data_IF_514378019929
#
_entry.id   IF_514378019929
#
_cell.length_a   1.000
_cell.length_b   1.000
_cell.length_c   1.000
_cell.angle_alpha   90.00
_cell.angle_beta   90.00
_cell.angle_gamma   90.00
#
_symmetry.space_group_name_H-M   'P 1'
#
loop_
_entity.id
_entity.type
_entity.pdbx_description
1 polymer ?
#
# COMPACT_ATOMS: atom_id res chain seq x y z
N UNK A 1 30.70 -6.36 22.36
CA UNK A 1 30.39 -7.03 21.19
C UNK A 1 28.79 -7.27 20.83
N UNK A 2 28.30 -7.83 22.06
CA UNK A 2 26.65 -7.58 21.95
C UNK A 2 25.85 -6.30 22.62
N UNK A 3 26.24 -5.19 22.43
CA UNK A 3 25.54 -3.62 22.77
C UNK A 3 25.28 -3.31 21.59
N UNK A 4 26.65 -3.42 20.77
CA UNK A 4 26.59 -2.98 19.37
C UNK A 4 25.61 -3.22 18.14
N UNK A 5 26.28 -5.03 18.11
CA UNK A 5 25.20 -5.93 17.80
C UNK A 5 23.65 -5.77 17.91
N UNK A 6 23.28 -4.97 18.59
CA UNK A 6 21.75 -4.92 19.27
C UNK A 6 21.25 -3.64 18.57
N UNK A 7 22.06 -2.40 18.87
CA UNK A 7 22.26 -1.33 18.28
C UNK A 7 22.15 -1.67 16.69
N UNK A 8 22.91 -2.06 16.66
CA UNK A 8 22.92 -1.80 15.07
C UNK A 8 21.91 -2.88 14.14
N UNK A 9 21.15 -4.19 14.78
CA UNK A 9 20.27 -4.57 14.30
C UNK A 9 18.96 -3.85 14.51
N UNK A 10 18.86 -3.21 15.37
CA UNK A 10 17.51 -2.00 15.72
C UNK A 10 18.08 -0.81 13.85
N UNK A 11 18.78 -0.57 14.33
CA UNK A 11 19.10 0.84 13.21
C UNK A 11 18.79 -0.07 12.04
N UNK A 12 18.72 -1.07 11.29
CA UNK A 12 18.99 -2.44 10.46
C UNK A 12 17.28 -2.67 10.54
N UNK A 13 16.82 -3.23 11.29
CA UNK A 13 15.58 -3.07 11.04
C UNK A 13 14.01 -1.79 10.85
N UNK A 14 14.39 -1.02 11.57
CA UNK A 14 13.88 0.58 11.75
C UNK A 14 14.29 1.15 10.23
N UNK A 15 15.39 1.26 9.64
CA UNK A 15 15.74 1.65 8.56
C UNK A 15 14.87 0.54 7.49
N UNK A 16 14.84 -0.67 7.59
CA UNK A 16 14.06 -1.57 6.42
C UNK A 16 12.10 -1.21 6.45
N UNK A 17 12.23 -0.72 7.56
CA UNK A 17 10.88 -1.12 7.80
C UNK A 17 10.23 0.65 7.43
N UNK A 18 11.00 1.71 7.60
CA UNK A 18 10.75 2.74 7.49
C UNK A 18 11.31 3.81 6.91
N UNK A 19 12.20 3.53 6.12
CA UNK A 19 13.65 4.52 5.63
C UNK A 19 14.11 4.99 6.02
N UNK A 20 13.74 5.72 7.18
CA UNK A 20 14.41 7.10 8.19
C UNK A 20 14.27 6.72 9.70
N UNK A 21 14.03 5.17 9.92
CA UNK A 21 13.96 5.09 11.74
C UNK A 21 15.52 4.69 12.00
N UNK A 22 15.92 4.02 11.10
CA UNK A 22 17.63 3.95 11.60
C UNK A 22 18.41 5.02 11.96
N UNK A 23 18.35 6.39 11.44
CA UNK A 23 18.96 7.76 11.15
C UNK A 23 18.17 8.57 12.10
N UNK A 24 16.83 7.93 12.92
CA UNK A 24 15.89 8.94 14.01
C UNK A 24 16.91 8.33 15.12
N UNK A 25 17.25 6.61 15.19
CA UNK A 25 16.99 6.07 16.34
C UNK A 25 18.55 6.11 16.43
N UNK A 26 19.85 6.16 15.87
CA UNK A 26 21.35 6.78 15.75
C UNK A 26 21.25 8.07 16.06
N UNK A 27 20.25 9.50 15.74
CA UNK A 27 20.37 10.62 16.15
C UNK A 27 19.88 10.54 18.12
N UNK A 28 18.76 9.74 17.82
CA UNK A 28 18.24 9.65 19.73
C UNK A 28 19.40 8.80 20.53
N UNK A 29 20.15 7.76 19.88
CA UNK A 29 21.13 7.44 20.52
C UNK A 29 22.57 8.59 21.28
N UNK A 30 22.58 9.13 19.85
CA UNK A 30 23.91 10.01 20.54
C UNK A 30 22.71 11.48 21.16
N UNK A 31 21.67 12.17 21.01
CA UNK A 31 21.54 12.77 22.08
C UNK A 31 21.19 12.38 23.37
N UNK A 32 20.68 10.82 23.54
CA UNK A 32 20.35 10.79 24.94
C UNK A 32 21.73 10.37 25.65
N UNK A 33 22.84 9.67 24.96
CA UNK A 33 24.19 10.11 25.39
C UNK A 33 24.77 11.01 25.87
N UNK A 34 24.94 12.02 25.28
CA UNK A 34 25.03 13.52 25.24
C UNK A 34 24.56 13.89 26.42
N UNK A 35 22.90 13.69 26.91
CA UNK A 35 22.58 14.99 27.63
C UNK A 35 22.17 13.42 28.91
N UNK A 36 23.45 12.42 29.03
CA UNK A 36 23.16 11.61 30.22
C UNK A 36 21.95 11.07 30.33
N UNK A 37 21.19 10.78 30.01
CA UNK A 37 19.91 10.32 29.39
C UNK A 37 19.89 8.60 30.14
N UNK A 38 19.55 8.13 31.34
CA UNK A 38 19.39 6.59 31.55
C UNK A 38 18.30 6.01 31.83
N UNK A 39 17.09 6.68 32.02
CA UNK A 39 15.86 6.41 31.92
C UNK A 39 15.20 6.15 30.71
N UNK A 40 15.07 4.80 30.52
CA UNK A 40 14.65 4.31 29.36
C UNK A 40 13.36 4.72 28.93
N UNK A 41 12.13 5.47 29.62
CA UNK A 41 10.70 6.07 28.72
C UNK A 41 11.60 7.30 28.47
N UNK A 42 12.20 7.76 28.68
CA UNK A 42 12.86 9.14 28.10
C UNK A 42 13.62 9.04 26.77
N UNK A 43 14.29 7.64 26.78
CA UNK A 43 14.93 7.51 25.60
C UNK A 43 14.17 7.15 24.51
N UNK A 44 13.03 6.42 25.01
CA UNK A 44 11.95 5.88 24.13
C UNK A 44 11.29 7.46 23.77
N UNK A 45 10.69 8.03 24.37
CA UNK A 45 10.56 10.14 24.06
C UNK A 45 11.31 10.33 23.24
N UNK A 46 12.89 10.44 23.36
CA UNK A 46 13.39 11.23 22.46
C UNK A 46 13.45 10.77 21.26
N UNK A 47 13.34 9.03 21.15
CA UNK A 47 13.44 8.60 19.79
C UNK A 47 12.14 9.11 18.47
N UNK A 48 10.98 8.88 19.76
CA UNK A 48 9.93 9.55 18.62
C UNK A 48 9.73 10.83 18.75
N UNK A 49 10.66 11.67 19.39
CA UNK A 49 10.81 12.86 18.73
C UNK A 49 11.75 13.05 17.64
N UNK A 50 12.91 12.28 17.69
CA UNK A 50 13.59 12.60 16.37
C UNK A 50 13.09 11.64 15.10
N UNK A 51 12.00 10.94 15.66
CA UNK A 51 11.42 9.96 14.20
C UNK A 51 10.22 10.91 13.94
N UNK A 52 9.67 11.68 14.32
CA UNK A 52 8.50 12.58 14.41
C UNK A 52 8.88 13.39 13.37
N UNK A 53 10.28 13.94 13.77
CA UNK A 53 11.02 15.08 12.97
C UNK A 53 11.28 14.96 11.73
N UNK A 54 11.79 13.66 12.07
CA UNK A 54 12.59 13.22 10.99
C UNK A 54 11.28 12.73 9.70
N UNK A 55 10.59 12.25 10.21
CA UNK A 55 8.98 11.89 9.20
C UNK A 55 8.45 13.64 8.84
N UNK A 56 8.35 14.74 9.44
CA UNK A 56 7.72 15.95 8.89
C UNK A 56 9.25 16.35 7.88
N UNK A 57 10.32 16.74 8.42
CA UNK A 57 11.10 16.98 7.51
C UNK A 57 11.08 16.01 6.58
N UNK A 58 10.99 15.22 6.34
CA UNK A 58 10.52 14.11 4.78
C UNK A 58 9.64 14.63 4.11
N UNK A 59 8.47 15.40 4.55
CA UNK A 59 7.30 15.33 3.93
C UNK A 59 7.68 16.79 3.62
N UNK A 60 8.51 17.50 3.59
CA UNK A 60 8.63 18.97 3.19
C UNK A 60 10.03 18.98 2.02
N UNK A 61 11.08 17.69 1.94
CA UNK A 61 11.83 17.61 1.53
C UNK A 61 11.89 16.83 0.20
N UNK A 62 10.97 16.02 0.74
CA UNK A 62 10.38 14.24 -0.62
C UNK A 62 10.12 15.24 -1.79
N UNK A 63 9.00 16.34 -1.71
CA UNK A 63 8.36 17.26 -2.97
C UNK A 63 9.53 17.67 -3.87
N UNK A 64 10.52 18.13 -3.36
CA UNK A 64 11.60 18.55 -4.21
C UNK A 64 12.74 17.27 -5.03
N UNK A 65 12.27 16.15 -4.25
CA UNK A 65 13.35 15.30 -4.66
C UNK A 65 12.19 14.26 -5.59
N UNK A 66 11.04 14.85 -6.42
CA UNK A 66 10.07 13.91 -6.64
C UNK A 66 8.97 13.12 -6.36
N UNK A 67 8.80 13.40 -5.13
CA UNK A 67 8.27 11.63 -4.02
C UNK A 67 7.52 13.30 -3.84
N UNK A 68 6.06 13.15 -3.30
CA UNK A 68 4.64 13.63 -2.91
C UNK A 68 4.32 12.54 -2.01
N UNK A 69 4.00 13.09 -0.84
CA UNK A 69 2.59 11.91 0.28
C UNK A 69 1.49 11.96 -0.21
N UNK A 70 0.85 11.41 -0.51
CA UNK A 70 -0.68 11.11 -0.23
C UNK A 70 -1.83 11.56 1.27
N UNK A 71 -2.26 11.85 1.52
CA UNK A 71 -2.93 12.33 2.51
C UNK A 71 -3.30 10.99 3.59
N UNK A 72 -2.27 11.45 4.74
CA UNK A 72 -2.91 10.39 5.69
C UNK A 72 -4.32 10.63 7.02
N UNK A 73 -5.03 12.15 6.00
CA UNK A 73 -6.02 11.73 7.05
C UNK A 73 -6.83 12.75 5.90
N UNK A 74 -7.99 11.78 5.99
CA UNK A 74 -9.41 11.78 5.18
C UNK A 74 -9.73 13.16 5.62
N UNK A 75 -9.86 14.29 4.99
CA UNK A 75 -11.20 15.89 5.09
C UNK A 75 -12.02 15.07 4.50
N UNK A 76 -13.82 15.51 4.99
CA UNK A 76 -14.58 15.18 4.64
C UNK A 76 -15.09 15.17 3.22
N UNK A 77 -14.55 16.24 2.39
CA UNK A 77 -13.98 15.90 1.04
C UNK A 77 -13.20 15.01 0.20
N UNK A 78 -11.90 14.74 0.67
CA UNK A 78 -11.06 13.84 0.68
C UNK A 78 -11.52 12.63 -0.04
N UNK A 79 -11.81 12.33 -1.63
CA UNK A 79 -12.58 11.22 -2.16
C UNK A 79 -10.63 10.04 -2.48
N UNK A 80 -9.45 10.15 -2.01
CA UNK A 80 -8.78 9.18 -1.87
C UNK A 80 -7.75 9.21 -0.89
N UNK A 81 -8.12 8.18 0.07
CA UNK A 81 -7.47 8.23 1.71
C UNK A 81 -6.62 7.33 1.56
N UNK A 82 -5.71 7.41 2.55
CA UNK A 82 -4.93 6.29 2.99
C UNK A 82 -5.27 5.30 4.01
N UNK A 83 -5.31 3.98 3.44
CA UNK A 83 -6.13 3.58 4.27
C UNK A 83 -5.89 3.08 5.24
N UNK A 84 -5.00 3.34 6.32
CA UNK A 84 -4.08 2.81 7.30
C UNK A 84 -3.28 3.89 8.25
N UNK A 85 -3.55 4.47 9.21
CA UNK A 85 -2.10 5.67 9.57
C UNK A 85 -1.00 4.54 9.86
N UNK A 86 -0.30 3.34 9.77
CA UNK A 86 0.53 2.24 9.60
C UNK A 86 1.33 2.80 8.25
N UNK A 87 0.74 3.32 7.16
CA UNK A 87 1.32 3.70 6.11
C UNK A 87 1.81 4.42 6.23
N UNK A 88 1.70 5.77 7.08
CA UNK A 88 2.05 6.89 7.23
C UNK A 88 3.26 6.56 8.34
N UNK A 89 3.07 5.99 9.37
CA UNK A 89 3.56 6.25 10.55
C UNK A 89 5.10 5.23 9.69
N UNK A 90 5.06 4.48 9.00
CA UNK A 90 6.43 3.62 8.10
C UNK A 90 6.38 4.68 6.84
N UNK A 91 6.13 6.12 7.04
CA UNK A 91 6.38 7.09 5.61
C UNK A 91 6.46 5.97 3.99
N UNK A 92 5.33 5.22 4.39
CA UNK A 92 5.14 4.36 2.69
C UNK A 92 3.70 4.55 2.16
N UNK A 93 3.12 5.85 2.37
CA UNK A 93 2.41 6.58 1.47
C UNK A 93 3.20 7.57 0.56
N UNK A 94 4.43 7.64 0.12
CA UNK A 94 5.29 8.81 -1.16
C UNK A 94 4.56 7.55 -2.61
N UNK A 95 4.58 8.73 -3.43
CA UNK A 95 4.10 8.36 -4.88
C UNK A 95 4.77 9.63 -5.87
N UNK A 96 5.20 9.44 -6.65
CA UNK A 96 5.76 10.77 -7.73
C UNK A 96 4.07 11.76 -8.23
N UNK A 97 4.72 12.73 -8.38
CA UNK A 97 3.55 13.90 -9.05
C UNK A 97 2.41 13.26 -9.70
N UNK A 98 2.72 12.04 -10.89
CA UNK A 98 1.81 12.02 -11.84
C UNK A 98 1.29 10.47 -11.42
N UNK A 99 1.56 9.77 -10.22
CA UNK A 99 0.80 9.05 -9.63
C UNK A 99 -0.34 9.22 -8.83
N UNK A 100 0.32 10.54 -7.62
CA UNK A 100 -0.92 11.18 -7.59
C UNK A 100 -2.06 11.69 -8.02
N UNK A 101 -1.70 12.23 -9.19
CA UNK A 101 -2.63 13.33 -10.08
C UNK A 101 -3.52 11.93 -10.60
N UNK A 102 -2.79 11.01 -11.31
CA UNK A 102 -3.84 9.37 -11.37
C UNK A 102 -4.76 8.92 -10.35
N UNK A 103 -4.13 8.98 -9.30
CA UNK A 103 -5.04 8.46 -8.24
C UNK A 103 -6.38 9.34 -8.08
N UNK A 104 -5.73 10.58 -7.89
CA UNK A 104 -7.05 11.52 -7.16
C UNK A 104 -7.87 12.04 -8.56
N UNK A 105 -7.20 11.97 -9.78
CA UNK A 105 -8.29 12.18 -10.88
C UNK A 105 -9.32 10.54 -10.97
N UNK A 106 -8.86 9.10 -10.76
CA UNK A 106 -9.59 8.49 -10.60
C UNK A 106 -10.49 8.72 -8.99
N UNK A 107 -10.31 8.62 -8.19
CA UNK A 107 -11.05 9.14 -7.05
C UNK A 107 -12.00 10.18 -7.00
N UNK A 108 -12.31 11.10 -7.98
CA UNK A 108 -12.91 11.83 -8.61
C UNK A 108 -14.08 11.43 -9.43
N UNK A 109 -13.24 10.91 -10.35
CA UNK A 109 -14.13 9.95 -11.56
C UNK A 109 -14.64 8.88 -10.83
N UNK A 110 -14.47 8.44 -9.71
CA UNK A 110 -15.71 7.29 -9.10
C UNK A 110 -16.35 7.69 -8.02
N UNK A 111 -16.09 9.09 -7.81
CA UNK A 111 -17.49 9.99 -6.72
C UNK A 111 -18.05 10.72 -7.74
N UNK A 112 -18.09 11.02 -9.02
CA UNK A 112 -19.29 11.64 -10.28
C UNK A 112 -19.70 10.22 -10.53
N UNK A 113 -19.22 9.17 -10.62
CA UNK A 113 -20.08 8.15 -11.43
C UNK A 113 -20.84 7.52 -10.31
N UNK A 114 -20.58 7.45 -8.75
CA UNK A 114 -20.85 7.06 -8.05
C UNK A 114 -20.99 7.65 -6.63
N UNK A 115 -21.62 8.71 -6.23
CA UNK A 115 -21.87 9.81 -5.68
C UNK A 115 -21.50 9.16 -4.17
N UNK A 116 -20.57 10.16 -3.87
CA UNK A 116 -20.07 9.60 -2.15
C UNK A 116 -18.76 8.25 -2.08
N UNK A 117 -18.50 8.07 -3.32
CA UNK A 117 -17.61 7.10 -3.76
C UNK A 117 -16.40 7.31 -2.89
N UNK A 118 -15.62 6.35 -2.11
CA UNK A 118 -14.55 7.15 -1.45
C UNK A 118 -13.29 5.64 -2.26
N UNK A 119 -12.46 6.24 -2.60
CA UNK A 119 -10.92 5.56 -3.59
C UNK A 119 -10.11 5.46 -2.19
N UNK A 120 -9.34 4.06 -2.04
CA UNK A 120 -8.70 3.50 -1.15
C UNK A 120 -7.66 3.01 -1.05
N UNK A 121 -6.09 4.23 -0.83
CA UNK A 121 -4.88 3.62 -1.35
C UNK A 121 -4.92 3.17 0.26
N UNK A 122 -3.66 1.92 -0.42
CA UNK A 122 -2.65 1.04 0.40
C UNK A 122 -1.26 1.41 0.43
N UNK A 123 -0.75 0.63 0.50
CA UNK A 123 1.00 0.79 0.20
C UNK A 123 1.20 1.94 -0.98
N UNK A 124 2.56 3.01 -0.63
CA UNK A 124 3.08 2.91 -2.09
C UNK A 124 4.60 3.08 -1.86
N UNK A 125 5.36 3.82 -1.82
CA UNK A 125 6.26 3.79 -2.13
C UNK A 125 7.12 4.82 -0.55
N UNK A 126 8.42 5.04 -0.45
CA UNK A 126 9.13 5.14 0.56
C UNK A 126 9.34 6.92 0.24
N UNK A 127 9.75 7.21 0.94
CA UNK A 127 10.19 9.42 0.68
C UNK A 127 11.24 9.57 -0.31
N UNK A 128 12.69 8.53 -0.70
CA UNK A 128 13.71 9.00 -0.88
C UNK A 128 14.16 7.77 -1.91
N UNK A 129 14.87 8.18 -2.78
CA UNK A 129 15.64 7.30 -3.25
C UNK A 129 14.78 5.77 -4.19
N UNK A 130 15.38 5.69 -5.63
CA UNK A 130 14.90 4.72 -6.02
C UNK A 130 15.55 3.57 -5.78
N UNK A 131 14.67 2.33 -5.94
CA UNK A 131 15.83 0.91 -5.90
C UNK A 131 15.16 0.41 -3.91
N UNK A 132 15.21 1.22 -3.39
CA UNK A 132 14.59 1.01 -2.03
C UNK A 132 13.93 -0.05 -1.81
N UNK A 133 14.55 -1.20 -0.99
CA UNK A 133 13.54 -2.07 -1.11
C UNK A 133 12.16 -2.03 0.15
N UNK A 134 11.17 -1.91 -0.76
CA UNK A 134 9.86 -1.84 0.43
C UNK A 134 9.34 -3.38 0.74
N UNK A 135 9.38 -4.22 1.73
CA UNK A 135 8.80 -5.20 1.82
C UNK A 135 7.57 -5.42 2.64
N UNK A 136 6.57 -6.01 1.77
CA UNK A 136 6.97 -7.08 1.38
C UNK A 136 6.78 -6.74 -0.55
N UNK A 137 6.06 -5.92 -1.04
CA UNK A 137 6.09 -5.16 -1.79
C UNK A 137 7.11 -4.22 -2.69
N UNK A 138 7.90 -5.39 -3.20
CA UNK A 138 9.49 -5.29 -3.53
C UNK A 138 9.32 -4.20 -4.72
N UNK A 139 8.46 -3.93 -5.67
CA UNK A 139 8.70 -3.61 -6.68
C UNK A 139 8.40 -1.85 -6.67
N UNK A 140 7.41 -1.66 -5.59
CA UNK A 140 7.29 -0.44 -4.93
C UNK A 140 8.83 0.21 -4.52
N UNK A 141 9.46 0.26 -5.28
CA UNK A 141 10.97 1.09 -5.31
C UNK A 141 11.42 2.27 -6.11
N UNK A 142 10.36 2.78 -6.63
CA UNK A 142 9.99 4.06 -7.65
C UNK A 142 9.22 5.21 -7.83
N UNK A 143 7.92 5.12 -6.51
CA UNK A 143 7.03 5.57 -5.76
C UNK A 143 6.08 5.14 -7.64
N UNK A 144 6.25 4.93 -8.55
CA UNK A 144 4.89 4.71 -9.82
C UNK A 144 4.27 3.66 -9.71
N UNK A 145 4.66 2.80 -8.52
CA UNK A 145 3.37 2.25 -7.84
C UNK A 145 2.00 2.51 -6.83
N UNK A 146 1.37 2.26 -7.00
CA UNK A 146 0.45 2.61 -6.03
C UNK A 146 -0.60 0.73 -5.77
N UNK A 147 -0.98 0.59 -4.52
CA UNK A 147 -1.80 -0.11 -4.28
C UNK A 147 -3.37 0.62 -4.33
N UNK A 148 -4.81 0.06 -4.72
CA UNK A 148 -5.74 0.47 -4.00
C UNK A 148 -6.67 -0.65 -3.79
N UNK A 149 -7.15 -0.29 -3.24
CA UNK A 149 -8.64 -1.18 -2.73
C UNK A 149 -9.13 -1.54 -3.00
N UNK A 150 -10.06 -3.00 -3.59
CA UNK A 150 -11.29 -2.93 -4.27
C UNK A 150 -12.34 -2.39 -3.51
N UNK A 151 -13.47 -2.09 -3.99
CA UNK A 151 -14.91 -1.59 -3.69
C UNK A 151 -15.30 -2.87 -2.82
N UNK A 152 -15.81 -2.58 -1.90
CA UNK A 152 -16.40 -3.63 -1.36
C UNK A 152 -17.93 -3.10 -0.62
N UNK A 153 -18.98 -4.30 -0.53
CA UNK A 153 -20.28 -5.03 -0.21
C UNK A 153 -20.08 -5.95 0.85
N UNK A 154 -21.03 -5.72 1.51
CA UNK A 154 -21.33 -6.34 2.82
C UNK A 154 -22.63 -7.58 2.51
N UNK A 155 -22.76 -8.28 3.10
CA UNK A 155 -23.39 -9.74 2.86
C UNK A 155 -24.92 -9.30 2.13
N UNK A 156 -25.72 -8.67 2.58
CA UNK A 156 -27.27 -8.33 2.28
C UNK A 156 -26.56 -7.40 0.54
N UNK A 157 -25.65 -6.85 0.17
CA UNK A 157 -24.92 -6.08 -1.21
C UNK A 157 -25.07 -5.25 -0.47
N UNK A 158 -25.19 -3.75 0.23
CA UNK A 158 -24.97 -2.43 0.31
C UNK A 158 -23.64 -2.51 0.65
N UNK A 159 -23.16 -1.31 -0.31
CA UNK A 159 -21.59 -0.72 -0.20
C UNK A 159 -21.26 -0.18 1.18
N UNK A 160 -20.13 -0.65 0.88
CA UNK A 160 -19.37 -0.47 2.15
C UNK A 160 -17.95 1.08 1.59
N UNK A 161 -18.78 1.76 1.87
CA UNK A 161 -17.70 3.09 1.72
C UNK A 161 -16.23 3.22 2.78
N UNK A 162 -15.42 3.70 1.76
CA UNK A 162 -13.86 3.57 2.63
C UNK A 162 -13.03 2.78 3.30
N UNK A 163 -14.04 1.29 2.94
CA UNK A 163 -13.84 -0.08 3.86
C UNK A 163 -12.60 -1.11 3.26
N UNK A 164 -11.85 -1.70 3.61
CA UNK A 164 -10.95 -2.57 3.60
C UNK A 164 -11.41 -3.55 3.98
N UNK A 165 -11.25 -5.15 3.65
CA UNK A 165 -11.50 -6.51 4.13
C UNK A 165 -10.66 -6.76 5.36
N UNK A 166 -9.64 -6.53 5.55
CA UNK A 166 -8.73 -6.13 6.78
C UNK A 166 -8.56 -5.01 7.32
N UNK A 167 -7.53 -4.96 8.22
CA UNK A 167 -6.97 -3.39 9.08
C UNK A 167 -6.41 -2.97 8.28
N UNK A 168 -5.39 -4.07 7.33
CA UNK A 168 -4.43 -3.06 6.87
C UNK A 168 -4.48 -2.93 5.23
N UNK A 169 -5.49 -3.49 4.90
CA UNK A 169 -5.90 -3.52 3.38
C UNK A 169 -5.53 -4.63 2.38
N UNK A 170 -4.36 -5.85 3.06
CA UNK A 170 -3.88 -7.04 2.51
C UNK A 170 -4.23 -8.48 3.38
N UNK A 171 -4.24 -9.60 2.93
CA UNK A 171 -4.25 -10.70 3.38
C UNK A 171 -5.64 -11.40 3.26
N UNK A 172 -6.79 -10.71 2.94
CA UNK A 172 -7.79 -10.99 3.40
C UNK A 172 -8.32 -10.99 1.44
N UNK A 173 -7.98 -12.16 0.93
CA UNK A 173 -7.96 -12.57 -0.28
C UNK A 173 -9.60 -13.00 -0.99
N UNK A 174 -9.82 -12.41 -2.39
CA UNK A 174 -11.16 -13.00 -2.88
C UNK A 174 -10.57 -14.58 -3.51
N UNK A 175 -11.35 -15.77 -2.70
CA UNK A 175 -10.89 -16.83 -3.07
C UNK A 175 -11.25 -17.26 -4.35
N UNK A 176 -10.82 -18.23 -5.51
CA UNK A 176 -11.29 -18.64 -6.51
C UNK A 176 -12.23 -19.45 -6.16
N UNK A 177 -13.49 -19.89 -6.83
CA UNK A 177 -14.62 -21.02 -6.99
C UNK A 177 -13.05 -22.25 -7.13
N UNK A 178 -13.77 -23.03 -6.90
CA UNK A 178 -13.12 -24.33 -7.43
C UNK A 178 -12.89 -24.73 -8.88
N UNK A 179 -13.32 -24.17 -9.66
CA UNK A 179 -13.43 -24.22 -11.14
C UNK A 179 -12.96 -23.04 -11.83
N UNK A 180 -12.77 -21.95 -11.20
CA UNK A 180 -11.99 -20.89 -11.75
C UNK A 180 -10.49 -20.68 -11.94
N UNK A 181 -9.71 -20.31 -12.44
CA UNK A 181 -8.76 -20.23 -13.35
C UNK A 181 -7.60 -20.12 -11.81
N UNK A 182 -6.92 -20.94 -11.72
CA UNK A 182 -5.74 -21.18 -10.63
C UNK A 182 -4.45 -20.91 -10.61
N UNK A 183 -3.75 -20.51 -11.26
CA UNK A 183 -2.35 -20.26 -12.58
C UNK A 183 -1.30 -20.70 -11.81
N UNK A 184 -1.17 -20.66 -10.21
CA UNK A 184 -0.15 -21.36 -9.51
C UNK A 184 -0.32 -22.20 -8.54
N UNK A 185 -2.02 -22.84 -8.92
CA UNK A 185 -2.15 -24.20 -7.92
C UNK A 185 -1.13 -25.66 -8.05
N UNK A 186 -0.15 -26.06 -6.98
CA UNK A 186 0.16 -27.50 -6.88
C UNK A 186 1.96 -26.44 -7.30
N UNK A 187 2.31 -25.46 -6.92
CA UNK A 187 3.30 -24.76 -6.60
C UNK A 187 3.62 -25.38 -5.10
N UNK A 188 5.31 -25.88 -5.37
CA UNK A 188 6.18 -25.49 -3.73
C UNK A 188 6.71 -25.25 -3.33
N UNK A 189 6.74 -23.73 -3.45
CA UNK A 189 8.06 -22.94 -3.44
C UNK A 189 7.81 -22.58 -1.70
N UNK A 190 9.21 -23.09 -1.09
CA UNK A 190 9.51 -22.78 0.37
C UNK A 190 9.83 -21.30 0.47
N UNK A 191 9.81 -20.25 0.22
CA UNK A 191 10.48 -18.85 -0.32
C UNK A 191 9.40 -18.28 -1.21
N UNK A 192 8.14 -18.10 -0.86
CA UNK A 192 7.25 -16.89 -1.41
C UNK A 192 6.54 -16.36 -0.88
N UNK A 193 6.06 -14.91 -1.39
CA UNK A 193 5.37 -14.00 -1.15
C UNK A 193 3.59 -14.32 -1.15
N UNK A 194 3.32 -15.57 -1.80
CA UNK A 194 2.14 -15.71 -2.43
C UNK A 194 1.28 -16.77 -1.32
N UNK A 195 1.14 -16.44 0.12
CA UNK A 195 0.76 -17.09 1.03
C UNK A 195 -1.09 -17.10 1.07
N UNK A 196 -1.69 -18.38 0.60
CA UNK A 196 -3.27 -18.79 0.74
C UNK A 196 -3.64 -18.07 2.10
N UNK A 197 -3.14 -18.11 3.72
CA UNK A 197 -3.75 -17.83 4.61
C UNK A 197 -4.85 -18.44 5.17
N UNK A 198 -5.41 -19.27 4.58
CA UNK A 198 -6.46 -20.50 4.61
C UNK A 198 -7.03 -20.49 5.89
N UNK A 199 -6.32 -20.58 6.77
CA UNK A 199 -6.78 -20.51 8.28
C UNK A 199 -6.94 -19.26 8.90
N UNK A 200 -6.65 -17.73 8.52
CA UNK A 200 -6.79 -16.93 8.52
C UNK A 200 -8.08 -15.89 8.39
N UNK A 201 -8.44 -17.08 6.73
CA UNK A 201 -9.68 -16.24 6.03
C UNK A 201 -10.99 -16.17 6.84
N UNK A 202 -11.18 -17.42 7.80
CA UNK A 202 -12.30 -16.96 8.19
C UNK A 202 -12.60 -15.65 9.10
N UNK A 203 -11.52 -14.91 9.68
CA UNK A 203 -11.39 -14.14 10.95
C UNK A 203 -11.39 -12.96 10.29
N UNK A 204 -11.64 -12.80 8.94
CA UNK A 204 -11.81 -11.48 8.41
C UNK A 204 -13.48 -11.01 8.01
N UNK A 205 -14.47 -10.32 8.24
CA UNK A 205 -15.58 -9.58 7.35
C UNK A 205 -15.80 -10.66 6.20
N UNK A 206 -16.43 -11.11 6.44
CA UNK A 206 -17.56 -11.78 5.12
C UNK A 206 -17.75 -10.72 3.80
N UNK A 207 -16.52 -9.58 3.81
CA UNK A 207 -16.96 -8.45 2.65
C UNK A 207 -16.87 -9.14 0.98
N UNK A 208 -17.62 -8.94 0.26
CA UNK A 208 -17.64 -9.28 -1.13
C UNK A 208 -17.46 -7.73 -1.92
N UNK A 209 -16.34 -7.97 -3.23
CA UNK A 209 -15.93 -7.28 -4.24
C UNK A 209 -17.20 -6.21 -4.40
N UNK A 210 -17.47 -5.19 -4.50
CA UNK A 210 -18.85 -4.28 -5.25
C UNK A 210 -18.23 -4.34 -6.53
N UNK A 211 -19.15 -5.13 -7.27
CA UNK A 211 -18.63 -5.51 -9.15
C UNK A 211 -18.67 -4.13 -9.81
N UNK A 212 -20.07 -3.33 -9.60
CA UNK A 212 -19.59 -1.99 -10.51
C UNK A 212 -18.91 -1.16 -10.46
N UNK A 213 -18.53 -1.00 -9.04
CA UNK A 213 -17.44 -0.03 -8.83
C UNK A 213 -16.25 -0.47 -9.12
N UNK A 214 -15.74 -1.72 -8.73
CA UNK A 214 -14.83 -2.21 -8.88
C UNK A 214 -14.62 -1.97 -10.43
N UNK A 215 -15.46 -2.43 -11.45
CA UNK A 215 -15.03 -2.73 -12.87
C UNK A 215 -15.00 -1.41 -13.24
N UNK A 216 -15.51 -0.98 -12.83
CA UNK A 216 -16.07 0.82 -13.34
C UNK A 216 -14.55 1.68 -13.15
N UNK A 217 -13.82 1.62 -12.01
CA UNK A 217 -12.52 2.19 -11.62
C UNK A 217 -11.60 1.14 -12.55
N UNK A 218 -11.65 0.21 -13.12
CA UNK A 218 -10.54 -0.54 -13.59
C UNK A 218 -11.30 -0.03 -15.40
N UNK A 219 -12.12 -0.19 -16.08
CA UNK A 219 -12.12 0.49 -17.08
C UNK A 219 -12.14 1.89 -17.33
N UNK A 220 -12.06 3.03 -16.26
CA UNK A 220 -11.12 4.29 -16.37
C UNK A 220 -9.99 4.41 -16.31
N UNK A 221 -9.30 3.56 -15.58
CA UNK A 221 -7.61 3.28 -15.35
C UNK A 221 -7.13 2.81 -17.39
N UNK A 222 -7.50 1.46 -17.30
CA UNK A 222 -7.61 1.41 -18.68
C UNK A 222 -7.90 2.23 -19.72
N UNK A 223 -8.88 3.14 -19.67
CA UNK A 223 -8.92 3.92 -20.79
C UNK A 223 -8.01 5.72 -20.44
N UNK A 224 -9.01 6.21 -19.52
CA UNK A 224 -8.28 8.03 -19.29
C UNK A 224 -6.84 7.99 -18.35
N UNK A 225 -7.08 6.57 -17.87
CA UNK A 225 -5.23 6.71 -16.82
C UNK A 225 -4.08 6.03 -17.54
N UNK A 226 -4.75 5.05 -18.66
CA UNK A 226 -3.95 5.02 -20.23
C UNK A 226 -3.54 6.36 -20.98
N UNK A 227 -4.93 6.45 -21.69
CA UNK A 227 -4.47 8.32 -22.51
C UNK A 227 -3.77 8.86 -21.78
N UNK A 228 -4.18 9.34 -20.49
CA UNK A 228 -4.01 10.95 -19.63
C UNK A 228 -3.10 11.09 -19.11
N UNK A 229 -2.73 9.44 -18.01
CA UNK A 229 -1.51 9.75 -16.97
C UNK A 229 -0.87 8.78 -17.19
N UNK A 230 -0.44 8.05 -18.08
CA UNK A 230 0.61 7.29 -18.89
C UNK A 230 0.68 5.85 -17.99
N UNK A 231 -0.50 5.53 -17.22
CA UNK A 231 -0.97 4.29 -16.97
C UNK A 231 -0.23 2.86 -17.60
N UNK A 232 0.71 1.78 -17.46
CA UNK A 232 1.19 0.55 -18.30
C UNK A 232 0.56 -0.50 -17.70
N UNK A 233 0.00 -0.21 -16.48
CA UNK A 233 -0.44 -1.92 -16.16
C UNK A 233 -1.31 -1.61 -14.99
N UNK A 234 -2.22 -2.53 -14.64
CA UNK A 234 -2.84 -2.91 -13.67
C UNK A 234 -3.09 -4.64 -13.46
N UNK A 235 -2.63 -5.06 -12.12
CA UNK A 235 -2.19 -6.23 -11.71
C UNK A 235 -3.70 -6.60 -10.78
N UNK A 236 -4.43 -7.82 -11.11
CA UNK A 236 -5.29 -7.90 -10.08
C UNK A 236 -5.18 -10.47 -10.52
N UNK A 237 -5.73 -10.66 -9.74
CA UNK A 237 -5.57 -12.31 -9.90
C UNK A 237 -6.72 -12.68 -10.96
N UNK A 238 -6.44 -13.58 -11.85
CA UNK A 238 -7.05 -13.76 -13.21
C UNK A 238 -8.70 -14.25 -12.94
N UNK A 239 -9.29 -15.41 -11.67
CA UNK A 239 -10.45 -15.25 -11.30
C UNK A 239 -11.28 -13.78 -11.00
N UNK A 240 -10.60 -13.05 -10.36
CA UNK A 240 -10.80 -11.84 -10.32
C UNK A 240 -11.41 -10.74 -11.92
N UNK A 241 -10.41 -10.98 -12.61
CA UNK A 241 -10.33 -10.20 -13.94
C UNK A 241 -11.68 -11.02 -14.21
N UNK A 242 -12.07 -12.50 -14.61
CA UNK A 242 -12.89 -13.05 -15.08
C UNK A 242 -13.99 -12.85 -14.78
N UNK A 243 -14.49 -12.51 -13.01
CA UNK A 243 -15.60 -12.50 -12.55
C UNK A 243 -16.19 -10.89 -12.53
N UNK A 244 -15.14 -10.32 -12.94
CA UNK A 244 -15.24 -8.93 -13.42
C UNK A 244 -15.72 -8.13 -14.67
N UNK A 245 -15.52 -9.68 -15.30
CA UNK A 245 -15.54 -9.41 -17.12
C UNK A 245 -14.75 -8.50 -17.62
N UNK A 246 -13.39 -8.40 -17.21
CA UNK A 246 -12.29 -7.40 -17.59
C UNK A 246 -11.65 -8.57 -19.15
N UNK A 247 -11.44 -8.05 -19.96
CA UNK A 247 -10.42 -7.83 -21.12
C UNK A 247 -9.83 -7.22 -21.52
N UNK A 248 -9.53 -6.13 -20.66
CA UNK A 248 -8.13 -4.83 -21.41
C UNK A 248 -7.30 -5.53 -21.26
N UNK A 249 -6.10 -5.73 -21.96
CA UNK A 249 -4.63 -5.86 -22.18
C UNK A 249 -3.49 -5.23 -21.48
N UNK A 250 -4.01 -4.20 -20.13
CA UNK A 250 -3.16 -3.51 -19.13
C UNK A 250 -3.61 -4.31 -17.75
N UNK A 251 -4.40 -5.14 -18.38
CA UNK A 251 -5.02 -5.71 -17.14
C UNK A 251 -4.39 -7.06 -17.16
N UNK A 252 -3.34 -7.58 -16.13
CA UNK A 252 -2.41 -8.63 -16.62
C UNK A 252 -2.26 -9.50 -15.02
N UNK A 253 -2.14 -10.59 -15.00
CA UNK A 253 -1.49 -11.52 -13.78
C UNK A 253 0.07 -10.97 -13.85
N UNK A 254 0.15 -11.03 -12.98
CA UNK A 254 1.98 -10.66 -12.24
C UNK A 254 2.49 -11.94 -12.42
N UNK A 255 2.04 -12.97 -12.33
CA UNK A 255 2.94 -14.65 -12.10
C UNK A 255 2.87 -14.87 -10.77
N UNK A 256 3.50 -16.14 -10.60
CA UNK A 256 3.21 -16.74 -9.49
C UNK A 256 4.10 -16.31 -8.82
N UNK A 257 5.74 -15.59 -8.78
CA UNK A 257 6.28 -15.55 -7.81
C UNK A 257 6.44 -14.43 -7.41
N UNK A 258 4.96 -13.45 -7.37
CA UNK A 258 4.19 -12.52 -6.50
C UNK A 258 3.50 -12.86 -5.51
N UNK A 259 3.17 -12.02 -4.80
CA UNK A 259 2.26 -11.87 -3.93
C UNK A 259 1.15 -11.50 -4.73
N UNK A 260 -0.27 -12.29 -3.75
CA UNK A 260 -0.92 -12.43 -4.81
C UNK A 260 -1.92 -11.11 -4.86
N UNK A 261 -2.71 -10.74 -6.09
CA UNK A 261 -3.01 -9.74 -6.15
C UNK A 261 -5.20 -9.83 -6.31
N UNK A 262 -5.57 -10.65 -5.06
CA UNK A 262 -6.94 -10.66 -4.90
C UNK A 262 -7.54 -10.50 -3.46
N UNK A 263 -6.43 -9.71 -3.25
CA UNK A 263 -7.13 -8.07 -2.04
C UNK A 263 -7.03 -7.10 -2.10
N UNK A 264 -6.02 -6.56 -3.25
CA UNK A 264 -6.22 -5.09 -4.05
C UNK A 264 -6.07 -4.78 -5.29
N UNK A 265 -6.07 -4.06 -5.81
CA UNK A 265 -5.48 -3.31 -7.28
C UNK A 265 -4.21 -2.18 -7.43
N UNK A 266 -3.09 -3.64 -8.17
CA UNK A 266 -2.15 -3.04 -8.03
C UNK A 266 -1.56 -1.67 -9.34
N UNK A 267 -1.91 -0.87 -9.49
CA UNK A 267 -1.16 0.03 -10.92
C UNK A 267 -0.08 0.49 -10.87
N UNK A 268 0.32 0.16 -11.92
CA UNK A 268 2.34 1.15 -12.53
C UNK A 268 1.61 2.07 -13.51
N UNK A 269 2.95 3.21 -13.31
CA UNK A 269 2.68 4.08 -14.27
C UNK A 269 4.19 4.28 -14.98
N UNK A 270 4.43 4.71 -16.29
CA UNK A 270 5.67 5.28 -16.45
C UNK A 270 6.75 5.17 -16.14
#
# INVERSE_FOLDING_TARGET
>A
MSRFALHFSITLILTILTQLGGLAYLAALMATHALGIRRFLIKVAVFLFCYAGAAFLSSLIAPTLGRVPLSCFADATDRLVVRSPIYCLFNRNYVTPPMRDLARALAEHMDREFPGTVTVALDANFPFMDGFPLLPHLSHDDGKKLDLAFYYKDVEGAFLNGTTRSPVGYFAFEQPAADEEQPCVGRSDWLTGRWNLDGLQPLFPAYRIEEQRTASAIRWLTTEGVARFGLEKVFIEPHVKNALGITDGHVRFQGCRAARHDDHIHIQIE
#
